data_IF_847164763237
#
_entry.id   IF_847164763237
#
_cell.length_a   1.000
_cell.length_b   1.000
_cell.length_c   1.000
_cell.angle_alpha   90.00
_cell.angle_beta   90.00
_cell.angle_gamma   90.00
#
_symmetry.space_group_name_H-M   'P 1'
#
loop_
_entity.id
_entity.type
_entity.pdbx_description
1 polymer ?
#
# COMPACT_ATOMS: atom_id res chain seq x y z
N UNK A 1 -5.69 -2.21 17.37
CA UNK A 1 -6.02 -1.10 16.77
C UNK A 1 -5.08 0.77 16.78
N UNK A 2 -4.10 0.40 17.80
CA UNK A 2 -3.51 2.05 17.62
C UNK A 2 -2.64 2.18 16.32
N UNK A 3 -1.99 0.60 15.96
CA UNK A 3 -0.98 1.11 14.93
C UNK A 3 -1.65 0.66 13.84
N UNK A 4 -3.03 -0.01 13.57
CA UNK A 4 -3.53 0.37 12.49
C UNK A 4 -4.07 1.57 11.81
N UNK A 5 -4.18 2.91 12.97
CA UNK A 5 -4.25 4.14 12.83
C UNK A 5 -3.23 5.03 12.72
N UNK A 6 -2.14 4.29 13.03
CA UNK A 6 -0.77 4.86 12.41
C UNK A 6 -0.33 4.49 11.06
N UNK A 7 -1.04 3.38 11.21
CA UNK A 7 -0.48 2.82 9.41
C UNK A 7 -1.22 3.70 8.44
N UNK A 8 -2.53 3.82 8.83
CA UNK A 8 -3.66 4.91 7.62
C UNK A 8 -3.20 6.11 8.19
N UNK A 9 -2.65 7.03 9.00
CA UNK A 9 -2.10 8.53 8.85
C UNK A 9 -0.72 8.20 8.33
N UNK A 10 0.46 7.50 8.13
CA UNK A 10 1.01 7.15 7.37
C UNK A 10 1.02 6.99 5.86
N UNK A 11 0.29 6.18 5.52
CA UNK A 11 -0.10 5.73 4.36
C UNK A 11 -0.63 6.39 3.53
N UNK A 12 -1.72 7.61 4.47
CA UNK A 12 -2.23 8.75 3.91
C UNK A 12 -1.18 10.17 3.56
N UNK A 13 -0.29 10.00 4.76
CA UNK A 13 0.72 11.20 4.40
C UNK A 13 1.29 11.14 2.67
N UNK A 14 2.15 9.63 2.94
CA UNK A 14 2.39 8.88 1.72
C UNK A 14 1.77 9.14 0.69
N UNK A 15 0.36 9.06 0.20
CA UNK A 15 -0.08 9.55 -0.83
C UNK A 15 -0.59 10.88 -1.36
N UNK A 16 0.01 11.59 0.06
CA UNK A 16 -0.28 13.21 -0.08
C UNK A 16 0.51 13.90 -0.50
N UNK A 17 2.07 13.46 -0.14
CA UNK A 17 3.21 13.89 -1.07
C UNK A 17 3.35 13.37 -2.28
N UNK A 18 3.03 12.21 -2.23
CA UNK A 18 3.46 12.00 -4.30
C UNK A 18 2.28 12.51 -4.94
N UNK A 19 0.79 12.67 -4.25
CA UNK A 19 0.21 13.64 -5.03
C UNK A 19 0.77 15.09 -5.46
N UNK A 20 1.90 15.69 -4.49
CA UNK A 20 2.05 17.10 -4.36
C UNK A 20 3.32 16.97 -5.32
N UNK A 21 4.04 16.15 -5.33
CA UNK A 21 5.43 15.67 -6.55
C UNK A 21 5.30 15.61 -7.79
N UNK A 22 3.86 15.38 -8.04
CA UNK A 22 2.85 15.14 -9.73
C UNK A 22 3.61 16.59 -10.38
N UNK A 23 4.20 16.01 -11.41
CA UNK A 23 4.20 17.23 -12.53
C UNK A 23 5.69 18.09 -12.34
N UNK A 24 6.27 17.75 -11.07
CA UNK A 24 8.10 18.04 -10.18
C UNK A 24 8.90 17.41 -10.65
N UNK A 25 8.59 16.21 -10.90
CA UNK A 25 9.48 15.05 -10.84
C UNK A 25 10.08 14.95 -12.57
N UNK A 26 11.21 14.82 -12.30
CA UNK A 26 12.21 14.64 -13.75
C UNK A 26 11.91 13.30 -13.61
N UNK A 27 12.13 12.34 -12.53
CA UNK A 27 12.47 10.57 -12.79
C UNK A 27 11.38 10.38 -11.58
N UNK A 28 10.36 9.11 -12.15
CA UNK A 28 9.43 8.96 -11.20
C UNK A 28 10.76 7.68 -10.25
N UNK A 29 10.88 6.60 -11.48
CA UNK A 29 11.94 5.72 -10.71
C UNK A 29 12.80 6.34 -10.22
N UNK A 30 13.49 7.53 -9.87
CA UNK A 30 14.34 8.09 -9.13
C UNK A 30 14.10 8.29 -8.14
N UNK A 31 12.56 8.79 -7.95
CA UNK A 31 12.33 9.38 -6.86
C UNK A 31 11.89 7.59 -5.94
N UNK A 32 11.52 6.63 -6.27
CA UNK A 32 11.18 5.48 -5.86
C UNK A 32 12.23 4.81 -5.29
N UNK A 33 13.44 4.99 -6.03
CA UNK A 33 14.97 4.67 -5.41
C UNK A 33 15.16 5.38 -4.05
N UNK A 34 15.23 6.36 -4.54
CA UNK A 34 15.50 7.49 -3.05
C UNK A 34 14.51 6.96 -2.08
N UNK A 35 12.93 6.79 -1.92
CA UNK A 35 12.13 6.57 -1.02
C UNK A 35 12.40 5.15 -0.83
N UNK A 36 13.49 4.11 -1.01
CA UNK A 36 13.26 2.56 -0.88
C UNK A 36 14.65 2.80 -0.52
N UNK A 37 15.92 3.76 -0.68
CA UNK A 37 17.43 3.99 0.12
C UNK A 37 16.53 4.45 1.65
N UNK A 38 16.03 5.51 1.92
CA UNK A 38 14.84 6.36 2.81
C UNK A 38 14.38 5.04 3.92
N UNK A 39 13.74 4.28 2.91
CA UNK A 39 12.90 2.95 4.21
C UNK A 39 14.16 1.97 4.36
N UNK A 40 14.97 1.46 3.48
CA UNK A 40 16.37 0.64 4.08
C UNK A 40 17.13 1.20 4.92
N UNK A 41 17.79 2.64 4.81
CA UNK A 41 18.11 3.24 6.30
C UNK A 41 17.49 2.74 7.78
N UNK A 42 16.42 3.42 7.35
CA UNK A 42 15.31 3.01 8.59
C UNK A 42 15.15 1.76 9.24
N UNK A 43 14.89 1.05 8.17
CA UNK A 43 15.16 -0.71 8.49
C UNK A 43 16.24 -1.23 9.48
N UNK A 44 17.43 -0.37 8.89
CA UNK A 44 18.67 -0.81 9.27
C UNK A 44 18.90 0.00 10.85
N UNK A 45 18.59 0.81 10.78
CA UNK A 45 18.47 1.68 11.96
C UNK A 45 17.49 1.28 13.56
N UNK A 46 16.38 0.71 12.77
CA UNK A 46 15.54 -0.13 14.37
C UNK A 46 16.12 -1.74 14.48
N UNK A 47 16.90 -2.25 12.83
CA UNK A 47 16.96 -3.83 13.75
C UNK A 47 18.25 -3.62 14.29
N UNK A 48 19.19 -2.50 14.46
CA UNK A 48 20.69 -2.07 14.54
C UNK A 48 21.94 -2.75 13.63
N UNK A 49 22.59 -2.19 13.75
CA UNK A 49 23.88 -2.67 12.65
C UNK A 49 24.39 -3.99 12.75
N UNK A 50 24.47 -4.26 13.71
CA UNK A 50 25.50 -5.73 14.56
C UNK A 50 23.95 -6.85 13.93
N UNK A 51 22.91 -6.38 14.01
CA UNK A 51 22.09 -7.39 13.75
C UNK A 51 21.12 -7.92 12.07
N UNK A 52 21.66 -7.03 11.60
CA UNK A 52 21.65 -7.31 9.71
C UNK A 52 21.69 -9.16 9.45
N UNK A 53 21.84 -9.67 10.22
CA UNK A 53 22.07 -10.96 9.53
C UNK A 53 21.75 -11.85 10.77
N UNK A 54 21.12 -12.10 11.99
CA UNK A 54 20.89 -12.62 13.24
C UNK A 54 21.01 -14.08 12.96
N UNK A 55 21.56 -14.77 13.47
CA UNK A 55 21.54 -16.08 13.59
C UNK A 55 20.48 -17.21 14.33
N UNK A 56 19.36 -16.56 14.10
CA UNK A 56 17.69 -16.83 14.20
C UNK A 56 17.32 -17.90 12.82
N UNK A 57 16.77 -18.75 13.33
CA UNK A 57 16.06 -20.11 12.59
C UNK A 57 14.73 -18.70 11.96
N UNK A 58 14.57 -19.39 10.69
CA UNK A 58 13.60 -18.39 9.74
C UNK A 58 14.17 -17.63 9.06
N UNK A 59 15.11 -17.14 9.35
CA UNK A 59 15.53 -15.73 8.23
C UNK A 59 15.45 -16.31 6.84
N UNK A 60 16.27 -17.19 6.19
CA UNK A 60 16.04 -17.77 4.73
C UNK A 60 14.84 -17.49 4.33
N UNK A 61 14.03 -17.99 4.66
CA UNK A 61 11.91 -17.86 4.51
C UNK A 61 11.81 -16.32 4.21
N UNK A 62 12.13 -15.51 5.50
CA UNK A 62 11.84 -14.04 5.47
C UNK A 62 12.31 -13.35 4.65
N UNK A 63 13.80 -13.59 4.16
CA UNK A 63 14.78 -12.90 3.27
C UNK A 63 13.86 -13.54 1.69
N UNK A 64 13.57 -14.69 1.65
CA UNK A 64 13.00 -15.22 0.19
C UNK A 64 11.21 -14.54 0.15
N UNK A 65 10.63 -14.08 1.18
CA UNK A 65 9.08 -13.74 1.83
C UNK A 65 9.71 -11.57 1.07
N UNK A 66 10.53 -11.54 1.68
CA UNK A 66 10.83 -10.04 1.33
C UNK A 66 11.47 -10.03 -0.09
N UNK A 67 12.25 -10.37 -0.35
CA UNK A 67 12.79 -10.67 -1.87
C UNK A 67 11.08 -10.47 -2.96
N UNK A 68 10.54 -11.42 -2.70
CA UNK A 68 8.91 -11.74 -3.47
C UNK A 68 8.29 -10.15 -2.81
N UNK A 69 7.79 -9.89 -2.14
CA UNK A 69 6.94 -9.31 -1.46
C UNK A 69 7.68 -7.66 -2.34
N UNK A 70 8.93 -7.37 -2.70
CA UNK A 70 9.71 -6.40 -3.46
C UNK A 70 9.25 -6.19 -4.60
N UNK A 71 9.67 -7.52 -5.70
CA UNK A 71 9.09 -7.68 -7.05
C UNK A 71 7.65 -7.22 -7.02
N UNK A 72 6.66 -7.65 -6.05
CA UNK A 72 5.20 -7.24 -6.44
C UNK A 72 5.50 -5.47 -6.40
N UNK A 73 5.99 -5.43 -5.40
CA UNK A 73 5.88 -3.69 -4.83
C UNK A 73 6.28 -2.67 -6.24
N UNK A 74 7.58 -3.50 -7.19
CA UNK A 74 7.78 -2.61 -8.13
C UNK A 74 7.09 -2.83 -9.47
N UNK A 75 6.84 -4.28 -9.80
CA UNK A 75 5.73 -4.17 -10.31
C UNK A 75 4.47 -3.99 -10.83
N UNK A 76 4.08 -3.74 -9.48
CA UNK A 76 2.77 -2.63 -9.12
C UNK A 76 2.87 -1.26 -9.80
N UNK A 77 4.37 -0.81 -9.55
CA UNK A 77 4.50 0.84 -9.89
C UNK A 77 4.61 0.53 -11.14
N UNK A 78 5.32 -0.23 -11.99
CA UNK A 78 5.45 -0.44 -13.45
C UNK A 78 4.09 -0.53 -14.71
N UNK A 79 3.22 -1.52 -13.88
CA UNK A 79 2.13 -1.63 -14.41
C UNK A 79 1.14 -0.07 -14.04
N UNK A 80 1.24 0.15 -12.57
CA UNK A 80 0.15 1.82 -12.51
C UNK A 80 0.96 2.65 -13.25
N UNK A 81 2.01 2.70 -13.56
CA UNK A 81 2.17 4.01 -14.60
C UNK A 81 1.89 3.63 -16.30
N UNK A 82 1.92 2.39 -16.78
CA UNK A 82 1.07 1.60 -17.28
C UNK A 82 -0.45 2.31 -17.74
N UNK A 83 -1.06 1.81 -16.70
CA UNK A 83 -2.05 1.62 -16.35
C UNK A 83 -2.77 3.20 -16.65
N UNK A 84 -2.09 4.44 -16.04
CA UNK A 84 -2.39 5.87 -15.91
C UNK A 84 -2.93 5.87 -17.48
N UNK A 85 -1.21 5.67 -17.92
CA UNK A 85 -1.48 6.23 -19.61
C UNK A 85 -2.51 5.98 -20.56
N UNK A 86 -3.09 3.87 -20.36
CA UNK A 86 -4.04 3.76 -21.01
C UNK A 86 -5.42 3.77 -20.99
N UNK A 87 -5.64 3.88 -19.19
CA UNK A 87 -7.27 4.15 -18.34
C UNK A 87 -7.36 5.32 -17.95
N UNK A 88 -6.45 5.89 -17.46
CA UNK A 88 -6.40 7.75 -16.85
C UNK A 88 -6.14 6.83 -15.38
N UNK A 89 -6.03 8.30 -14.23
CA UNK A 89 -5.24 7.75 -13.10
C UNK A 89 -6.60 7.11 -12.04
N UNK A 90 -7.75 7.33 -12.03
CA UNK A 90 -8.94 6.91 -11.62
C UNK A 90 -9.41 5.20 -11.38
N UNK A 91 -9.23 4.89 -12.61
CA UNK A 91 -9.82 3.39 -12.68
C UNK A 91 -8.78 2.56 -11.78
N UNK A 92 -7.23 2.45 -11.98
CA UNK A 92 -6.19 1.92 -11.69
C UNK A 92 -6.05 1.96 -10.23
N UNK A 93 -6.38 3.65 -9.79
CA UNK A 93 -6.61 3.46 -8.31
C UNK A 93 -7.27 2.60 -7.47
N UNK A 94 -8.62 2.37 -8.25
CA UNK A 94 -10.01 1.63 -7.86
C UNK A 94 -9.28 0.00 -7.70
N UNK A 95 -8.73 -0.42 -8.63
CA UNK A 95 -8.23 -1.73 -9.20
C UNK A 95 -7.16 -1.92 -7.70
N UNK A 96 -6.03 -1.07 -8.13
CA UNK A 96 -5.36 -1.42 -6.76
C UNK A 96 -5.60 -1.27 -5.53
N UNK A 97 -6.33 -0.55 -4.65
CA UNK A 97 -7.91 -0.56 -3.52
C UNK A 97 -8.13 -1.91 -2.98
N UNK A 98 -8.83 -2.26 -3.91
CA UNK A 98 -9.73 -3.44 -4.58
C UNK A 98 -8.47 -4.60 -3.92
N UNK A 99 -7.83 -4.90 -5.19
CA UNK A 99 -7.11 -5.54 -4.75
C UNK A 99 -6.40 -5.99 -3.45
N UNK A 100 -5.86 -5.07 -2.91
CA UNK A 100 -5.02 -4.95 -1.87
C UNK A 100 -6.01 -5.09 -0.43
N UNK A 101 -7.37 -5.17 -0.61
CA UNK A 101 -8.71 -5.56 0.15
C UNK A 101 -8.91 -7.06 -0.18
N UNK A 102 -9.35 -7.32 -1.33
CA UNK A 102 -9.83 -8.69 -1.81
C UNK A 102 -8.79 -9.73 -1.75
N UNK A 103 -7.83 -9.67 -1.93
CA UNK A 103 -6.97 -10.53 -2.24
C UNK A 103 -6.31 -11.03 -0.83
N UNK A 104 -5.85 -10.36 0.28
CA UNK A 104 -5.35 -10.82 1.59
C UNK A 104 -6.19 -10.92 2.14
N UNK A 105 -7.42 -10.45 2.03
CA UNK A 105 -9.06 -11.22 2.78
C UNK A 105 -9.48 -12.43 2.87
N UNK A 106 -9.38 -12.86 0.96
CA UNK A 106 -9.55 -14.39 0.69
C UNK A 106 -8.91 -15.04 1.32
N UNK A 107 -7.50 -14.67 0.91
CA UNK A 107 -5.98 -15.63 1.72
C UNK A 107 -6.33 -15.84 2.91
N UNK A 108 -6.45 -14.71 3.56
CA UNK A 108 -6.81 -15.18 5.15
C UNK A 108 -7.79 -16.19 5.62
N UNK A 109 -9.29 -15.57 4.82
CA UNK A 109 -10.16 -16.82 5.02
C UNK A 109 -9.93 -18.30 4.65
N UNK A 110 -9.40 -18.38 2.88
CA UNK A 110 -8.87 -19.65 2.57
C UNK A 110 -8.35 -20.66 2.84
N UNK A 111 -6.97 -20.00 3.11
CA UNK A 111 -6.03 -20.69 3.46
C UNK A 111 -5.28 -20.49 5.19
N UNK A 112 -5.98 -19.49 6.08
CA UNK A 112 -5.48 -19.53 7.10
C UNK A 112 -6.32 -19.60 8.07
N UNK A 113 -8.07 -19.31 7.58
CA UNK A 113 -8.91 -20.02 8.26
C UNK A 113 -9.40 -18.74 9.15
N UNK A 114 -9.43 -17.62 8.71
CA UNK A 114 -9.84 -16.38 9.16
C UNK A 114 -11.03 -15.81 9.00
N UNK A 115 -12.20 -16.98 9.51
CA UNK A 115 -13.74 -16.83 9.22
C UNK A 115 -14.29 -15.62 10.32
N UNK A 116 -14.82 -14.34 9.04
CA UNK A 116 -15.19 -13.42 9.46
C UNK A 116 -16.98 -13.64 10.27
N UNK A 117 -16.88 -12.50 11.29
CA UNK A 117 -18.55 -12.87 12.16
C UNK A 117 -19.34 -12.18 10.81
N UNK A 118 -20.55 -12.47 10.91
CA UNK A 118 -21.43 -11.52 9.58
C UNK A 118 -21.34 -10.11 9.34
N UNK A 119 -21.39 -9.78 11.20
CA UNK A 119 -21.27 -7.92 10.92
C UNK A 119 -19.75 -7.47 10.02
N UNK A 120 -18.69 -8.49 10.56
CA UNK A 120 -17.63 -8.07 9.84
C UNK A 120 -17.47 -8.14 8.27
N UNK A 121 -18.58 -9.45 7.54
CA UNK A 121 -18.41 -9.35 6.34
C UNK A 121 -19.52 -8.60 5.63
N UNK A 122 -20.67 -7.90 6.41
CA UNK A 122 -21.26 -6.81 6.09
C UNK A 122 -20.33 -5.64 6.24
N UNK A 123 -19.58 -5.31 6.73
CA UNK A 123 -18.59 -4.54 7.30
C UNK A 123 -17.76 -4.25 5.89
N UNK A 124 -16.71 -5.35 5.56
CA UNK A 124 -16.16 -5.44 4.42
C UNK A 124 -17.03 -5.16 3.00
N UNK A 125 -18.14 -5.83 2.96
CA UNK A 125 -18.62 -5.58 1.51
C UNK A 125 -19.11 -3.80 1.49
N UNK A 126 -19.35 -3.28 2.94
CA UNK A 126 -19.87 -1.82 2.56
C UNK A 126 -18.40 -1.02 2.27
N UNK A 127 -17.06 -1.20 2.66
CA UNK A 127 -15.57 -0.88 2.27
C UNK A 127 -15.59 -1.06 1.11
N UNK A 128 -16.08 -2.50 0.75
CA UNK A 128 -15.82 -2.39 -1.05
C UNK A 128 -16.48 -1.51 -1.76
N UNK A 129 -17.46 -1.60 -1.63
CA UNK A 129 -19.40 -0.37 -2.05
C UNK A 129 -18.45 1.00 -1.85
N UNK A 130 -17.93 1.34 -0.56
CA UNK A 130 -17.67 2.61 -0.45
C UNK A 130 -16.42 3.20 -1.21
N UNK A 131 -15.29 1.90 -1.44
CA UNK A 131 -14.08 2.37 -2.62
C UNK A 131 -14.59 2.91 -3.57
N UNK A 132 -15.49 1.65 -4.26
CA UNK A 132 -16.01 1.99 -5.74
C UNK A 132 -17.10 3.31 -5.87
N UNK A 133 -17.75 3.87 -4.93
CA UNK A 133 -18.58 5.02 -4.66
C UNK A 133 -17.88 6.13 -5.03
N UNK A 134 -17.06 6.34 -3.92
CA UNK A 134 -15.98 7.45 -3.89
C UNK A 134 -15.19 7.68 -4.92
N UNK A 135 -14.52 6.43 -5.69
CA UNK A 135 -14.07 6.49 -6.87
C UNK A 135 -14.35 6.88 -8.51
N UNK A 136 -15.77 7.15 -8.02
CA UNK A 136 -16.52 7.13 -9.16
C UNK A 136 -16.85 8.28 -9.89
N UNK A 137 -15.99 8.56 -10.85
CA UNK A 137 -16.02 9.34 -11.49
C UNK A 137 -16.65 8.65 -13.47
N UNK A 138 -17.26 9.93 -13.28
CA UNK A 138 -17.65 9.43 -15.33
C UNK A 138 -16.90 10.19 -15.95
N UNK A 139 -15.76 9.26 -15.88
CA UNK A 139 -14.51 9.67 -16.82
C UNK A 139 -14.92 9.17 -17.97
N UNK A 140 -14.40 9.28 -19.90
CA UNK A 140 -14.70 9.05 -20.83
C UNK A 140 -13.24 8.41 -20.97
N UNK A 141 -13.22 6.81 -20.10
CA UNK A 141 -12.22 6.12 -20.82
C UNK A 141 -12.39 5.33 -22.04
N UNK A 142 -11.46 5.93 -23.26
CA UNK A 142 -11.40 5.25 -23.86
C UNK A 142 -10.90 3.66 -23.47
N UNK A 143 -11.84 2.62 -24.20
CA UNK A 143 -11.60 1.23 -24.20
C UNK A 143 -10.17 0.77 -23.56
N UNK A 144 -9.11 1.35 -23.03
CA UNK A 144 -8.08 0.95 -22.77
C UNK A 144 -7.42 -0.58 -22.67
N UNK A 145 -6.67 -1.05 -22.03
CA UNK A 145 -5.99 -2.74 -22.07
C UNK A 145 -6.54 -2.71 -20.46
N UNK A 146 -7.76 -3.25 -20.42
CA UNK A 146 -8.40 -3.26 -19.00
C UNK A 146 -7.57 -5.09 -18.37
N UNK A 147 -7.17 -5.83 -19.20
CA UNK A 147 -5.89 -6.63 -18.88
C UNK A 147 -5.08 -6.20 -17.54
N UNK A 148 -4.39 -5.06 -18.13
CA UNK A 148 -3.71 -3.93 -17.10
C UNK A 148 -4.38 -3.64 -15.76
N UNK A 149 -6.00 -3.31 -15.86
CA UNK A 149 -6.60 -3.49 -14.49
C UNK A 149 -6.42 -4.55 -13.59
N UNK A 150 -7.02 -5.68 -14.14
CA UNK A 150 -6.84 -7.00 -13.66
C UNK A 150 -5.00 -7.66 -12.95
N UNK A 151 -4.13 -6.82 -13.92
CA UNK A 151 -2.79 -7.13 -13.35
C UNK A 151 -2.56 -5.82 -12.42
N UNK A 152 -2.75 -5.03 -12.11
CA UNK A 152 -3.28 -3.90 -11.02
C UNK A 152 -3.75 -4.71 -9.96
N UNK A 153 -4.64 -4.97 -9.78
CA UNK A 153 -5.43 -5.36 -8.89
C UNK A 153 -4.45 -6.38 -7.79
N UNK A 154 -3.93 -7.79 -9.18
CA UNK A 154 -3.52 -8.70 -8.78
C UNK A 154 -2.07 -8.54 -8.26
N UNK A 155 -1.29 -7.68 -8.74
CA UNK A 155 -0.29 -7.39 -7.97
C UNK A 155 -0.37 -6.44 -6.72
N UNK A 156 -1.11 -5.88 -6.47
CA UNK A 156 -1.27 -4.79 -5.53
C UNK A 156 -1.76 -6.03 -4.13
N UNK A 157 -2.86 -6.71 -4.29
CA UNK A 157 -3.23 -7.90 -3.81
C UNK A 157 -2.34 -8.90 -3.18
N UNK A 158 -1.17 -9.60 -4.48
CA UNK A 158 -0.08 -9.77 -3.71
C UNK A 158 1.15 -8.93 -2.53
N UNK A 159 1.07 -8.24 -2.85
CA UNK A 159 2.14 -7.40 -1.95
C UNK A 159 1.19 -7.64 -0.52
N UNK A 160 -0.03 -7.12 -0.60
CA UNK A 160 -0.64 -7.19 0.82
C UNK A 160 -1.00 -8.98 1.08
N UNK A 161 -0.48 -10.03 0.63
CA UNK A 161 -0.67 -10.99 0.59
C UNK A 161 0.19 -11.40 1.54
N UNK A 162 1.53 -11.32 0.87
CA UNK A 162 3.12 -11.34 1.53
C UNK A 162 3.39 -10.73 3.17
N UNK A 163 2.68 -9.61 3.29
CA UNK A 163 2.70 -9.42 4.85
C UNK A 163 1.57 -9.84 5.07
N UNK A 164 0.15 -10.80 5.13
CA UNK A 164 -0.31 -11.58 5.61
C UNK A 164 0.31 -13.14 6.08
N UNK A 165 1.21 -13.65 4.95
CA UNK A 165 1.64 -14.31 5.11
C UNK A 165 2.65 -14.70 5.85
N UNK A 166 3.62 -13.27 5.60
CA UNK A 166 4.49 -13.03 6.85
C UNK A 166 4.80 -13.11 8.25
N UNK A 167 3.68 -12.74 8.39
CA UNK A 167 2.32 -12.27 10.01
C UNK A 167 1.93 -13.46 10.18
N UNK A 168 1.64 -14.75 9.62
CA UNK A 168 0.70 -16.10 9.87
C UNK A 168 2.26 -16.81 9.90
N UNK A 169 3.44 -16.72 9.28
CA UNK A 169 4.15 -17.99 9.06
C UNK A 169 5.57 -17.77 9.68
N UNK A 170 6.06 -16.78 9.70
CA UNK A 170 7.49 -16.20 10.35
C UNK A 170 7.47 -15.41 11.94
N UNK A 171 8.93 -15.65 12.01
CA UNK A 171 8.89 -15.06 13.75
C UNK A 171 8.45 -12.83 13.56
N UNK A 172 7.67 -12.32 14.65
CA UNK A 172 7.43 -11.41 14.76
C UNK A 172 8.78 -10.37 14.68
N UNK A 173 9.76 -10.61 15.52
CA UNK A 173 11.24 -10.55 15.82
C UNK A 173 11.70 -10.23 14.39
N UNK A 174 10.89 -10.77 13.21
CA UNK A 174 11.65 -10.55 12.37
C UNK A 174 10.79 -9.70 11.45
N UNK A 175 10.39 -8.90 11.82
CA UNK A 175 9.18 -7.83 10.97
C UNK A 175 10.28 -6.83 9.96
N UNK A 176 11.04 -6.15 10.84
CA UNK A 176 11.81 -5.30 10.36
C UNK A 176 13.11 -5.91 9.30
N UNK A 177 13.45 -7.17 9.42
CA UNK A 177 14.11 -7.56 8.51
C UNK A 177 13.08 -7.57 7.30
N UNK A 178 11.79 -8.55 7.37
CA UNK A 178 11.07 -8.86 5.86
C UNK A 178 11.07 -7.36 5.61
N UNK A 179 10.79 -6.33 6.43
CA UNK A 179 10.82 -4.91 5.33
C UNK A 179 11.79 -4.52 4.62
N UNK A 180 13.26 -4.82 5.69
CA UNK A 180 14.79 -4.38 4.93
C UNK A 180 14.73 -5.48 3.61
N UNK A 181 14.44 -6.99 3.43
CA UNK A 181 14.56 -6.98 1.99
C UNK A 181 13.89 -6.78 0.74
N UNK A 182 12.24 -6.55 1.86
CA UNK A 182 11.37 -5.91 0.64
C UNK A 182 11.94 -4.61 0.03
N UNK A 183 12.32 -3.73 0.43
CA UNK A 183 12.52 -2.76 0.33
C UNK A 183 14.00 -2.40 -0.33
N UNK A 184 14.83 -3.52 -0.02
CA UNK A 184 16.21 -3.93 -1.01
C UNK A 184 15.95 -4.35 -2.15
N UNK A 185 14.90 -5.46 -2.68
CA UNK A 185 14.69 -6.37 -3.37
C UNK A 185 13.92 -4.96 -4.58
N UNK A 186 12.85 -4.23 -4.04
CA UNK A 186 12.11 -3.36 -4.90
C UNK A 186 13.11 -2.02 -5.58
N UNK A 187 14.66 -1.82 -4.76
CA UNK A 187 15.56 -0.53 -4.99
C UNK A 187 16.31 -1.17 -5.85
N UNK A 188 16.92 -3.17 -6.09
CA UNK A 188 17.36 -3.57 -6.84
C UNK A 188 17.00 -3.30 -7.95
N UNK A 189 15.39 -3.27 -8.38
CA UNK A 189 14.92 -3.76 -9.48
C UNK A 189 14.37 -1.97 -10.05
N UNK A 190 14.14 -1.09 -9.24
CA UNK A 190 14.50 0.16 -9.37
C UNK A 190 15.62 0.62 -10.25
N UNK A 191 16.90 0.25 -9.38
CA UNK A 191 18.65 0.57 -10.26
C UNK A 191 17.95 0.01 -11.56
N UNK A 192 17.89 -1.36 -11.81
CA UNK A 192 17.91 -2.10 -12.81
C UNK A 192 16.70 -1.40 -14.26
N UNK A 193 15.65 -0.43 -13.51
CA UNK A 193 14.87 0.22 -14.44
C UNK A 193 15.52 1.25 -15.33
N UNK A 194 15.93 2.44 -14.08
CA UNK A 194 16.58 3.40 -14.39
C UNK A 194 17.82 3.23 -14.92
N UNK A 195 18.98 1.94 -14.65
CA UNK A 195 19.72 1.70 -15.91
C UNK A 195 19.15 1.16 -16.80
N UNK A 196 18.47 0.86 -17.33
CA UNK A 196 17.82 0.10 -18.41
C UNK A 196 17.16 1.37 -19.05
N UNK A 197 16.36 2.18 -18.80
CA UNK A 197 16.13 3.58 -19.51
C UNK A 197 16.48 4.30 -19.33
N UNK A 198 18.19 4.70 -18.81
CA UNK A 198 18.86 5.85 -18.63
C UNK A 198 18.23 6.65 -18.47
N UNK A 199 17.47 6.30 -17.24
CA UNK A 199 16.92 8.00 -16.44
C UNK A 199 17.76 8.68 -16.41
N UNK A 200 17.63 10.28 -16.07
CA UNK A 200 18.33 11.10 -15.27
C UNK A 200 17.56 11.86 -14.12
N UNK A 201 18.24 11.31 -12.96
CA UNK A 201 17.68 11.87 -11.86
C UNK A 201 18.04 13.03 -10.88
N UNK A 202 17.18 13.74 -10.86
CA UNK A 202 16.94 15.14 -10.70
C UNK A 202 17.38 15.62 -8.46
N UNK A 203 17.47 16.16 -8.18
CA UNK A 203 17.44 16.56 -6.84
C UNK A 203 16.46 16.74 -6.33
N UNK A 204 15.61 17.45 -7.10
CA UNK A 204 13.60 17.47 -6.76
C UNK A 204 13.22 16.11 -6.16
N UNK A 205 13.23 15.03 -7.26
CA UNK A 205 13.51 13.29 -7.13
C UNK A 205 13.76 12.64 -5.93
N UNK A 206 14.89 12.93 -5.92
CA UNK A 206 15.91 12.55 -4.36
C UNK A 206 14.84 13.10 -3.09
N UNK A 207 14.65 14.86 -2.67
CA UNK A 207 14.00 15.09 -1.83
C UNK A 207 12.90 14.84 -1.78
N UNK A 208 11.76 14.23 -2.74
CA UNK A 208 10.79 14.28 -2.73
C UNK A 208 10.91 12.18 -2.24
N UNK A 209 11.58 11.85 -2.88
CA UNK A 209 11.96 10.32 -1.90
C UNK A 209 12.06 10.02 -1.22
N UNK A 210 13.18 10.78 -0.15
CA UNK A 210 13.14 11.07 1.68
C UNK A 210 11.92 11.66 2.37
N UNK A 211 11.32 12.18 1.20
CA UNK A 211 9.97 12.92 2.18
C UNK A 211 8.83 11.68 2.14
N UNK A 212 8.92 10.82 0.83
CA UNK A 212 7.74 9.79 1.17
C UNK A 212 8.23 8.80 1.68
N UNK A 213 9.18 8.49 1.50
CA UNK A 213 10.23 6.85 2.41
C UNK A 213 10.10 7.03 4.22
N UNK A 214 10.11 7.84 4.27
CA UNK A 214 9.79 7.75 5.96
C UNK A 214 8.31 7.67 6.22
N UNK A 215 7.16 8.54 5.71
CA UNK A 215 5.84 7.42 5.87
C UNK A 215 5.71 6.13 5.21
N UNK A 216 6.46 5.73 4.16
CA UNK A 216 6.10 4.57 3.99
C UNK A 216 6.85 3.21 4.45
N UNK A 217 7.82 3.82 5.10
CA UNK A 217 8.60 2.77 5.94
C UNK A 217 7.50 2.29 7.13
N UNK A 218 7.41 3.70 7.81
CA UNK A 218 6.27 3.72 8.78
C UNK A 218 4.72 3.00 8.52
N UNK A 219 4.03 3.31 7.56
CA UNK A 219 2.90 2.77 7.17
C UNK A 219 2.68 1.11 7.00
N UNK A 220 3.89 0.59 6.10
CA UNK A 220 4.29 -0.52 6.44
C UNK A 220 4.61 -1.36 7.68
N UNK A 221 5.55 -0.55 9.04
CA UNK A 221 6.01 -1.27 9.99
C UNK A 221 4.64 -1.24 10.64
N UNK A 222 3.62 -0.74 10.61
CA UNK A 222 2.75 -0.32 11.82
C UNK A 222 1.73 -1.03 11.26
N UNK A 223 1.77 -1.13 9.84
CA UNK A 223 0.88 -2.29 9.06
C UNK A 223 1.26 -3.75 9.79
N UNK A 224 2.53 -4.11 9.56
CA UNK A 224 2.51 -5.69 10.10
C UNK A 224 2.30 -5.40 12.04
N UNK A 225 2.58 -4.71 12.25
CA UNK A 225 2.07 -4.37 14.25
C UNK A 225 0.71 -4.60 14.02
N UNK A 226 -0.09 -4.44 13.15
CA UNK A 226 -1.82 -4.11 13.28
C UNK A 226 -2.54 -5.32 12.75
N UNK A 227 -1.50 -6.27 12.00
CA UNK A 227 -1.54 -7.34 11.58
C UNK A 227 -1.38 -8.45 12.83
N UNK A 228 -0.28 -8.11 13.94
CA UNK A 228 -0.07 -9.51 14.59
C UNK A 228 -1.21 -9.14 15.36
N UNK A 229 -1.50 -7.99 15.73
CA UNK A 229 -2.79 -7.49 16.87
C UNK A 229 -4.04 -8.14 16.35
N UNK A 230 -4.22 -7.85 15.09
CA UNK A 230 -5.74 -8.17 14.70
C UNK A 230 -5.79 -8.50 13.55
N UNK A 231 -6.92 -9.73 13.46
CA UNK A 231 -7.24 -10.59 12.64
C UNK A 231 -7.43 -9.66 11.04
N UNK A 232 -6.51 -10.17 9.85
CA UNK A 232 -6.27 -9.64 8.95
C UNK A 232 -8.20 -8.92 8.33
N UNK A 233 -9.30 -10.01 8.23
CA UNK A 233 -10.06 -9.83 8.16
C UNK A 233 -10.97 -7.96 8.93
N UNK A 234 -10.43 -7.76 9.82
CA UNK A 234 -10.53 -6.40 10.33
C UNK A 234 -9.55 -5.12 9.82
N UNK A 235 -8.19 -5.52 9.83
CA UNK A 235 -7.22 -4.62 9.30
C UNK A 235 -7.14 -4.52 8.18
N UNK A 236 -7.26 -4.96 7.37
CA UNK A 236 -7.19 -4.84 5.73
C UNK A 236 -8.76 -4.13 4.93
N UNK A 237 -9.71 -3.89 5.46
CA UNK A 237 -10.70 -3.29 4.90
C UNK A 237 -10.93 -1.62 5.63
N UNK A 238 -10.63 -1.87 7.10
CA UNK A 238 -10.67 -0.77 7.74
C UNK A 238 -9.42 0.63 7.75
N UNK A 239 -7.89 -0.61 7.14
CA UNK A 239 -6.59 0.59 6.12
C UNK A 239 -7.47 1.04 4.75
N UNK A 240 -7.71 0.71 4.23
CA UNK A 240 -8.18 1.04 3.31
C UNK A 240 -9.66 1.76 3.04
N UNK A 241 -10.48 1.75 3.93
CA UNK A 241 -11.20 2.77 3.96
C UNK A 241 -11.18 4.31 4.59
N UNK A 242 -10.19 3.75 5.99
CA UNK A 242 -9.84 4.66 6.87
C UNK A 242 -8.96 5.77 5.93
N UNK A 243 -8.29 5.57 4.70
CA UNK A 243 -7.20 6.10 4.48
C UNK A 243 -7.42 6.97 3.41
N UNK A 244 -9.07 6.52 2.79
CA UNK A 244 -9.87 7.04 1.58
C UNK A 244 -10.51 8.34 2.57
N UNK A 245 -10.87 8.63 3.71
CA UNK A 245 -11.33 9.18 4.19
C UNK A 245 -10.20 10.14 5.04
N UNK A 246 -9.12 9.78 5.23
CA UNK A 246 -8.24 10.69 5.56
C UNK A 246 -7.86 12.06 4.34
N UNK A 247 -7.43 11.03 3.61
CA UNK A 247 -7.26 11.54 2.29
C UNK A 247 -8.22 12.86 1.80
N UNK A 248 -9.46 12.71 2.09
CA UNK A 248 -10.68 13.22 1.32
C UNK A 248 -11.04 14.76 2.62
N UNK A 249 -10.88 14.20 3.78
CA UNK A 249 -10.44 15.25 4.69
C UNK A 249 -9.39 16.33 4.47
N UNK A 250 -8.26 16.20 4.35
CA UNK A 250 -7.48 16.68 4.13
C UNK A 250 -7.65 17.36 2.25
N UNK A 251 -7.99 16.75 1.61
CA UNK A 251 -8.72 17.08 0.18
C UNK A 251 -9.41 18.39 0.68
N UNK A 252 -10.63 18.42 1.71
CA UNK A 252 -11.55 19.17 1.97
C UNK A 252 -11.11 20.41 3.15
N UNK A 253 -10.08 20.32 3.70
CA UNK A 253 -9.74 21.26 4.70
C UNK A 253 -8.34 22.04 4.50
N UNK A 254 -7.65 21.30 3.68
CA UNK A 254 -5.72 21.60 2.80
C UNK A 254 -6.34 22.08 1.46
N UNK A 255 -7.11 21.56 0.66
CA UNK A 255 -6.44 21.76 -0.74
C UNK A 255 -8.24 22.72 -1.20
N UNK A 256 -8.91 22.81 -0.09
CA UNK A 256 -10.44 23.31 -0.57
C UNK A 256 -10.92 22.79 -1.21
N UNK A 257 -10.61 21.29 -1.80
CA UNK A 257 -11.90 20.13 -2.72
C UNK A 257 -13.25 20.14 -2.30
N UNK A 258 -13.97 20.47 -3.66
CA UNK A 258 -15.34 20.12 -3.23
C UNK A 258 -15.84 18.86 -2.84
N UNK A 259 -16.40 18.49 -2.32
CA UNK A 259 -17.17 16.80 -2.56
C UNK A 259 -18.04 16.70 -3.11
N UNK A 260 -18.39 15.84 -3.97
CA UNK A 260 -19.80 15.46 -4.65
C UNK A 260 -20.57 15.02 -3.86
N UNK A 261 -22.04 15.22 -3.92
CA UNK A 261 -22.93 14.42 -2.73
C UNK A 261 -22.81 13.33 -2.65
N UNK A 262 -22.66 12.07 -3.83
CA UNK A 262 -22.24 11.26 -4.07
C UNK A 262 -20.53 10.21 -2.82
N UNK A 263 -19.86 11.72 -2.64
CA UNK A 263 -18.70 10.82 -1.95
C UNK A 263 -18.77 11.55 -0.88
N UNK A 264 -20.08 12.14 -0.39
CA UNK A 264 -20.23 12.87 1.35
C UNK A 264 -21.07 11.39 1.46
N UNK A 265 -21.97 10.90 0.87
CA UNK A 265 -22.62 9.78 1.44
C UNK A 265 -21.66 8.54 1.13
N UNK A 266 -21.01 8.31 0.51
CA UNK A 266 -20.14 7.20 0.44
C UNK A 266 -19.33 7.42 1.30
N UNK A 267 -18.40 8.24 2.27
CA UNK A 267 -17.85 8.73 3.62
C UNK A 267 -18.51 8.32 4.63
N UNK A 268 -19.75 8.53 4.74
CA UNK A 268 -20.82 7.57 5.94
C UNK A 268 -21.53 6.17 5.81
N UNK A 269 -21.38 5.92 4.63
CA UNK A 269 -21.19 4.49 4.26
C UNK A 269 -19.65 3.34 5.04
N UNK A 270 -18.67 4.11 4.76
CA UNK A 270 -17.17 4.13 5.56
C UNK A 270 -17.17 4.07 6.89
N UNK A 271 -17.96 5.41 7.66
CA UNK A 271 -18.61 5.17 8.40
C UNK A 271 -18.90 4.21 9.32
N UNK A 272 -19.92 3.49 8.95
CA UNK A 272 -20.78 2.39 8.94
C UNK A 272 -20.15 1.08 8.74
N UNK A 273 -18.87 0.94 7.89
CA UNK A 273 -18.42 -0.03 7.88
C UNK A 273 -17.40 -0.05 8.97
N UNK A 274 -16.83 1.08 9.01
CA UNK A 274 -15.46 0.74 10.16
C UNK A 274 -16.05 0.53 11.78
N UNK A 275 -17.57 1.01 11.73
CA UNK A 275 -18.25 0.36 13.19
C UNK A 275 -18.58 -0.63 12.98
N UNK A 276 -19.07 -1.32 11.96
CA UNK A 276 -19.47 -3.01 11.99
C UNK A 276 -18.52 -3.55 11.72
N UNK A 277 -16.87 -3.47 11.56
CA UNK A 277 -15.73 -4.22 11.50
C UNK A 277 -15.53 -4.37 13.14
N UNK A 278 -15.66 -3.44 13.62
CA UNK A 278 -15.31 -3.51 15.29
C UNK A 278 -16.05 -4.17 16.08
N UNK A 279 -16.97 -4.67 15.88
CA UNK A 279 -18.16 -5.42 16.24
C UNK A 279 -18.20 -6.99 16.57
#
# INVERSE_FOLDING_TARGET
MFYLVLSIVASSMLTLVMRHSEGRMRSKTGMLAANYVTCMILAIFFIGPSNLLPRVEGLGPVLGMGAINGFFYMISLVIMQKNIQCNGVVLPSVFSRLGGLVVPLGVAILLFGEMPKTTQTIGSLLALLSIVAISYEKQQTKAGAKWLLFLMFATDGMAAVMSKVFEETANPALSDHFLLYTFTAALILCIAVILYNKEKIGVIDLIYGICIGVPNFFASRFMLQALAELPAVVVYPIRGVGGIVLIALVGVFFFKEHLKKHQWLAMIVVLASIALLNV
#
